data_IF_732718210172
#
_entry.id   IF_732718210172
#
_cell.length_a   1.000
_cell.length_b   1.000
_cell.length_c   1.000
_cell.angle_alpha   90.00
_cell.angle_beta   90.00
_cell.angle_gamma   90.00
#
_symmetry.space_group_name_H-M   'P 1'
#
loop_
_entity.id
_entity.type
_entity.pdbx_description
1 polymer ?
#
# COMPACT_ATOMS: atom_id res chain seq x y z
N UNK A 1 -2.94 -8.10 18.42
CA UNK A 1 -2.76 -6.92 18.57
C UNK A 1 -1.27 -6.27 18.51
N UNK A 2 -0.83 -5.56 17.96
CA UNK A 2 0.41 -4.97 17.80
C UNK A 2 0.47 -3.65 18.31
N UNK A 3 1.11 -3.45 19.48
CA UNK A 3 1.35 -1.90 20.18
C UNK A 3 1.87 -0.87 19.56
N UNK A 4 0.94 -0.31 18.47
CA UNK A 4 1.79 0.93 17.83
C UNK A 4 2.28 1.78 18.49
N UNK A 5 3.41 2.35 18.79
CA UNK A 5 3.55 3.38 19.02
C UNK A 5 3.27 4.88 18.47
N UNK A 6 3.10 4.75 17.41
CA UNK A 6 2.25 6.06 16.70
C UNK A 6 1.25 5.68 15.60
N UNK A 7 0.53 6.24 14.86
CA UNK A 7 -0.12 6.31 13.77
C UNK A 7 -0.71 7.68 13.68
N UNK A 8 0.12 8.20 12.27
CA UNK A 8 -0.53 9.92 11.79
C UNK A 8 -1.15 9.68 10.45
N UNK A 9 -1.61 10.68 10.29
CA UNK A 9 -2.80 10.42 9.25
C UNK A 9 -1.84 11.50 8.47
N UNK A 10 -1.18 10.94 7.04
CA UNK A 10 -0.85 11.83 6.27
C UNK A 10 -1.48 12.31 4.67
N UNK A 11 -2.81 11.29 4.79
CA UNK A 11 -3.43 12.09 2.89
C UNK A 11 -4.87 11.39 3.69
N UNK A 12 -5.22 12.28 3.31
CA UNK A 12 -7.01 11.86 3.26
C UNK A 12 -8.17 12.52 1.90
N UNK A 13 -8.31 11.83 1.51
CA UNK A 13 -9.33 11.67 0.19
C UNK A 13 -10.62 11.39 0.89
N UNK A 14 -11.50 12.80 0.97
CA UNK A 14 -13.14 12.13 1.18
C UNK A 14 -14.04 12.13 0.28
N UNK A 15 -13.78 12.46 -0.97
CA UNK A 15 -14.26 11.81 -2.19
C UNK A 15 -14.10 10.39 -2.03
N UNK A 16 -12.99 9.85 -2.60
CA UNK A 16 -12.71 9.10 -3.00
C UNK A 16 -12.83 7.56 -2.00
N UNK A 17 -12.50 8.59 -0.53
CA UNK A 17 -12.31 7.64 0.64
C UNK A 17 -11.05 6.68 0.90
N UNK A 18 -9.86 7.47 0.85
CA UNK A 18 -8.69 6.91 0.83
C UNK A 18 -8.48 7.62 1.56
N UNK A 19 -7.54 6.97 2.56
CA UNK A 19 -6.43 7.25 4.23
C UNK A 19 -5.08 6.81 4.02
N UNK A 20 -4.40 7.57 4.22
CA UNK A 20 -2.75 7.30 4.42
C UNK A 20 -2.53 7.36 5.85
N UNK A 21 -1.90 6.27 6.77
CA UNK A 21 -1.36 6.51 7.86
C UNK A 21 0.08 6.15 7.72
N UNK A 22 0.81 7.13 8.46
CA UNK A 22 2.51 6.54 8.55
C UNK A 22 2.21 5.80 10.18
N UNK A 23 2.51 4.66 10.19
CA UNK A 23 2.52 4.04 11.54
C UNK A 23 4.06 3.80 12.30
N UNK A 24 4.15 3.91 13.11
CA UNK A 24 5.53 3.31 14.03
C UNK A 24 5.02 2.39 14.78
N UNK A 25 5.39 1.21 14.88
CA UNK A 25 5.14 0.11 15.47
C UNK A 25 6.60 -0.04 16.38
N UNK A 26 6.62 -0.39 17.80
CA UNK A 26 7.95 -0.78 18.44
C UNK A 26 7.60 -2.53 18.86
N UNK A 27 8.36 -3.49 18.28
CA UNK A 27 9.07 -4.45 18.02
C UNK A 27 10.22 -5.07 18.99
N UNK A 28 9.64 -5.07 20.59
CA UNK A 28 10.97 -5.66 21.35
C UNK A 28 10.99 -7.21 20.65
N UNK A 29 12.34 -7.26 21.12
CA UNK A 29 14.08 -6.83 21.01
C UNK A 29 14.61 -6.25 19.36
N UNK A 30 13.87 -6.44 17.89
CA UNK A 30 13.76 -6.20 16.78
C UNK A 30 14.21 -4.35 17.10
N UNK A 31 13.47 -3.67 17.79
CA UNK A 31 13.30 -2.20 17.49
C UNK A 31 12.26 -1.84 16.61
N UNK A 32 12.03 -0.28 16.67
CA UNK A 32 11.33 0.58 16.06
C UNK A 32 10.92 0.05 14.44
N UNK A 33 9.56 -0.48 14.07
CA UNK A 33 9.58 -0.47 12.54
C UNK A 33 8.50 0.47 11.85
N UNK A 34 8.89 1.18 11.28
CA UNK A 34 7.75 2.47 10.53
C UNK A 34 7.29 1.41 9.22
N UNK A 35 6.30 2.31 8.61
CA UNK A 35 5.46 1.56 7.77
C UNK A 35 4.25 2.44 7.34
N UNK A 36 3.24 2.16 6.33
CA UNK A 36 2.78 3.21 5.77
C UNK A 36 1.02 2.09 6.00
N UNK A 37 0.23 2.84 6.23
CA UNK A 37 -1.17 1.68 5.88
C UNK A 37 -2.00 2.52 4.70
N UNK A 38 -2.62 2.23 4.39
CA UNK A 38 -3.48 2.60 3.40
C UNK A 38 -5.04 2.27 3.35
N UNK A 39 -5.84 2.87 4.12
CA UNK A 39 -7.75 2.81 4.12
C UNK A 39 -8.25 2.92 2.77
N UNK A 40 -9.49 2.41 2.35
CA UNK A 40 -10.49 2.81 1.44
C UNK A 40 -11.89 2.29 2.47
N UNK A 41 -12.16 3.15 2.64
CA UNK A 41 -13.87 3.49 3.20
C UNK A 41 -13.56 2.95 4.23
N UNK A 42 -12.25 3.17 5.49
CA UNK A 42 -12.21 2.83 6.63
C UNK A 42 -12.04 1.32 6.84
N UNK A 43 -11.59 0.39 5.43
CA UNK A 43 -10.99 -0.37 5.01
C UNK A 43 -9.86 -0.76 4.96
N UNK A 44 -8.66 -1.58 5.75
CA UNK A 44 -7.14 -1.80 5.57
C UNK A 44 -6.88 -2.29 4.37
N UNK A 45 -6.50 -1.48 3.54
CA UNK A 45 -6.09 -2.07 1.99
C UNK A 45 -5.11 -3.24 2.40
N UNK A 46 -5.46 -4.57 1.95
CA UNK A 46 -4.08 -5.73 1.86
C UNK A 46 -4.53 -6.12 0.56
N UNK A 47 -3.29 -6.46 -0.20
CA UNK A 47 -2.97 -7.16 -1.54
C UNK A 47 -2.38 -8.53 -1.24
N UNK A 48 -3.52 -9.07 -1.80
CA UNK A 48 -3.49 -10.87 -1.45
C UNK A 48 -2.33 -11.85 -1.79
N UNK A 49 -1.98 -11.98 -1.56
CA UNK A 49 -0.58 -13.08 -1.59
C UNK A 49 -0.67 -13.42 -3.20
N UNK A 50 -1.69 -14.15 -3.98
CA UNK A 50 -1.31 -14.15 -5.14
C UNK A 50 -0.66 -12.53 -6.15
N UNK A 51 -0.30 -11.67 -5.77
CA UNK A 51 0.15 -10.36 -5.98
C UNK A 51 1.79 -10.34 -5.28
N UNK A 52 1.48 -10.46 -3.86
CA UNK A 52 2.38 -9.55 -3.19
C UNK A 52 3.49 -11.27 -2.97
N UNK A 53 3.49 -12.32 -3.86
CA UNK A 53 3.96 -13.77 -3.76
C UNK A 53 3.87 -14.24 -2.83
N UNK A 54 4.30 -13.91 -1.53
CA UNK A 54 4.31 -15.06 -0.41
C UNK A 54 3.42 -14.80 0.90
N UNK A 55 2.99 -13.55 0.90
CA UNK A 55 2.05 -13.44 1.79
C UNK A 55 1.52 -12.36 1.72
N UNK A 56 0.52 -12.05 2.31
CA UNK A 56 -0.44 -10.56 2.26
C UNK A 56 0.11 -9.58 2.53
N UNK A 57 0.09 -8.11 1.87
CA UNK A 57 0.54 -7.39 2.42
C UNK A 57 -0.38 -6.19 2.59
N UNK A 58 -0.40 -5.78 3.90
CA UNK A 58 -0.82 -4.60 4.50
C UNK A 58 -0.11 -3.52 4.70
N UNK A 59 1.18 -3.37 5.18
CA UNK A 59 2.31 -2.66 5.65
C UNK A 59 3.04 -2.25 3.84
N UNK A 60 2.92 -1.08 4.29
CA UNK A 60 3.87 -0.44 2.59
C UNK A 60 5.48 -0.08 3.23
N UNK A 61 5.92 0.17 1.81
CA UNK A 61 7.61 0.97 2.43
C UNK A 61 7.33 2.13 2.31
N UNK A 62 6.19 3.09 1.33
CA UNK A 62 5.56 4.47 1.05
C UNK A 62 4.38 4.43 0.62
N UNK A 63 3.64 5.10 0.69
CA UNK A 63 2.52 5.45 -0.12
C UNK A 63 2.10 6.95 -0.38
N UNK A 64 1.19 7.07 -1.12
CA UNK A 64 1.31 7.95 -1.84
C UNK A 64 -0.46 8.79 -2.45
N UNK A 65 -1.15 10.01 -2.25
CA UNK A 65 -2.65 9.89 -2.26
C UNK A 65 -2.42 11.02 -3.77
N UNK A 66 -3.01 10.69 -4.36
CA UNK A 66 -2.97 11.83 -5.68
C UNK A 66 -4.33 12.66 -5.40
N UNK A 67 -4.31 14.00 -4.59
CA UNK A 67 -5.21 14.83 -4.36
C UNK A 67 -6.05 15.45 -5.28
N UNK A 68 -7.01 15.89 -6.05
CA UNK A 68 -7.56 16.44 -7.28
C UNK A 68 -6.68 17.89 -7.15
N UNK A 69 -5.48 18.01 -7.55
CA UNK A 69 -5.13 19.53 -7.40
C UNK A 69 -6.00 20.43 -8.47
N UNK A 70 -5.83 19.50 -9.81
CA UNK A 70 -6.64 20.23 -11.05
C UNK A 70 -8.20 19.43 -11.08
N UNK A 71 -9.23 20.04 -11.24
CA UNK A 71 -10.45 19.25 -11.47
C UNK A 71 -10.56 19.09 -13.08
N UNK A 72 -9.59 19.38 -13.87
CA UNK A 72 -9.08 18.97 -15.20
C UNK A 72 -8.26 17.53 -15.47
N UNK A 73 -7.62 17.43 -14.18
CA UNK A 73 -6.55 16.52 -14.39
C UNK A 73 -7.16 14.81 -13.78
N UNK A 74 -8.14 14.36 -14.37
CA UNK A 74 -9.26 13.53 -14.05
C UNK A 74 -8.26 11.92 -14.01
N UNK A 75 -7.35 12.21 -14.19
CA UNK A 75 -6.63 10.47 -14.47
C UNK A 75 -6.15 9.62 -13.50
N UNK A 76 -5.98 10.58 -12.52
CA UNK A 76 -5.64 9.90 -10.62
C UNK A 76 -6.30 9.88 -10.29
N UNK A 77 -7.41 10.43 -10.23
CA UNK A 77 -9.06 10.46 -8.75
C UNK A 77 -9.12 9.28 -9.10
N UNK A 78 -9.06 9.45 -7.29
CA UNK A 78 -9.86 8.26 -7.00
C UNK A 78 -8.50 7.19 -6.77
N UNK A 79 -7.21 7.68 -6.57
CA UNK A 79 -6.09 6.86 -7.14
C UNK A 79 -4.95 7.13 -5.86
N UNK A 80 -4.33 5.95 -5.50
CA UNK A 80 -3.08 5.91 -4.75
C UNK A 80 -2.21 5.28 -5.04
N UNK A 81 -0.71 5.79 -5.12
CA UNK A 81 0.37 5.28 -4.73
C UNK A 81 0.91 4.35 -4.08
N UNK A 82 1.41 3.06 -4.12
CA UNK A 82 1.80 2.48 -2.90
C UNK A 82 3.41 1.72 -3.27
N UNK A 83 4.17 1.45 -2.70
CA UNK A 83 5.51 1.05 -2.54
C UNK A 83 5.90 0.02 -1.77
N UNK A 84 6.53 -0.96 -2.50
CA UNK A 84 6.62 -2.54 -1.04
C UNK A 84 7.48 -3.32 -1.90
N UNK A 85 8.13 -4.09 -0.88
CA UNK A 85 9.41 -4.67 -1.31
C UNK A 85 8.31 -6.39 -2.24
N UNK A 86 8.72 -6.92 -2.91
CA UNK A 86 7.96 -8.10 -3.57
C UNK A 86 9.22 -9.18 -3.57
N UNK A 87 9.06 -10.22 -3.07
CA UNK A 87 9.85 -11.05 -3.29
C UNK A 87 9.85 -12.41 -3.89
N UNK A 88 10.44 -12.96 -4.13
CA UNK A 88 10.63 -14.17 -5.06
C UNK A 88 11.89 -15.11 -5.14
N UNK A 89 10.90 -16.62 -4.48
CA UNK A 89 11.96 -17.84 -4.90
C UNK A 89 12.33 -18.05 -6.28
N UNK A 90 13.63 -17.55 -6.97
CA UNK A 90 13.94 -18.51 -7.89
C UNK A 90 13.87 -19.74 -7.98
N UNK A 91 13.44 -20.80 -8.63
CA UNK A 91 13.26 -21.90 -8.74
C UNK A 91 14.56 -22.91 -8.97
N UNK A 92 15.05 -21.87 -9.90
CA UNK A 92 16.07 -22.95 -10.86
C UNK A 92 17.57 -22.80 -9.40
N UNK A 93 17.82 -21.62 -8.84
CA UNK A 93 18.91 -21.23 -8.05
C UNK A 93 18.41 -21.68 -6.83
N UNK A 94 17.50 -21.57 -6.76
CA UNK A 94 16.90 -21.50 -5.01
C UNK A 94 16.88 -20.40 -4.31
N UNK A 95 17.89 -19.23 -5.22
CA UNK A 95 18.11 -17.31 -4.51
C UNK A 95 16.88 -17.02 -4.36
N UNK A 96 16.53 -15.75 -3.60
CA UNK A 96 15.46 -15.08 -2.86
C UNK A 96 16.61 -13.81 -4.16
N UNK A 97 15.24 -13.59 -4.71
CA UNK A 97 14.98 -12.11 -5.65
C UNK A 97 14.36 -10.85 -5.18
N UNK A 98 14.70 -10.27 -4.66
CA UNK A 98 13.86 -8.96 -3.93
C UNK A 98 13.66 -7.76 -4.87
N UNK A 99 12.51 -7.28 -4.98
CA UNK A 99 12.38 -6.07 -6.21
C UNK A 99 11.97 -4.42 -5.07
N UNK A 100 11.72 -3.75 -5.03
CA UNK A 100 10.95 -2.79 -4.53
C UNK A 100 10.18 -2.12 -6.19
N UNK A 101 8.75 -2.32 -5.67
CA UNK A 101 7.55 -2.15 -6.24
C UNK A 101 6.63 -1.06 -6.28
N UNK A 102 6.41 -0.13 -7.24
CA UNK A 102 5.77 0.76 -7.17
C UNK A 102 4.33 0.61 -7.81
N UNK A 103 2.99 0.29 -7.22
CA UNK A 103 1.75 0.25 -8.19
C UNK A 103 0.51 1.39 -7.83
N UNK A 104 0.41 1.56 -8.98
CA UNK A 104 -1.50 2.59 -8.59
C UNK A 104 -2.74 1.76 -8.09
N UNK A 105 -3.41 1.81 -7.24
CA UNK A 105 -4.23 1.14 -6.85
C UNK A 105 -5.45 2.20 -7.31
N UNK A 106 -6.47 1.47 -7.87
CA UNK A 106 -7.69 2.14 -7.64
C UNK A 106 -8.98 1.16 -7.53
N UNK A 107 -9.64 1.57 -6.53
CA UNK A 107 -11.24 1.35 -6.73
C UNK A 107 -11.92 1.31 -7.46
N UNK A 108 -11.94 0.20 -8.37
CA UNK A 108 -13.63 -0.21 -9.26
C UNK A 108 -14.67 -0.67 -8.85
N UNK A 109 -15.66 0.37 -8.48
CA UNK A 109 -16.87 0.35 -7.67
C UNK A 109 -17.70 -0.92 -8.73
N UNK A 110 -17.79 -0.89 -9.85
CA UNK A 110 -18.49 -1.68 -10.78
C UNK A 110 -18.19 -3.32 -10.55
N UNK A 111 -16.53 -3.66 -10.25
CA UNK A 111 -16.35 -4.77 -10.18
C UNK A 111 -15.57 -5.38 -8.67
N UNK A 112 -16.24 -4.01 -7.98
CA UNK A 112 -16.08 -4.37 -6.01
C UNK A 112 -14.77 -5.05 -5.98
N UNK A 113 -13.88 -4.77 -6.46
CA UNK A 113 -11.72 -4.88 -6.39
C UNK A 113 -11.05 -3.91 -6.53
N UNK A 114 -9.89 -4.12 -6.10
CA UNK A 114 -8.54 -2.95 -6.36
C UNK A 114 -7.99 -3.54 -7.86
N UNK A 115 -7.98 -2.80 -8.40
CA UNK A 115 -7.45 -2.62 -9.77
C UNK A 115 -5.52 -2.31 -9.59
N UNK A 116 -4.75 -3.49 -9.62
CA UNK A 116 -2.95 -2.46 -9.75
C UNK A 116 -2.39 -2.47 -10.88
N UNK A 117 -2.10 -1.35 -10.85
CA UNK A 117 -0.92 -1.34 -12.04
C UNK A 117 0.11 -0.72 -12.13
N UNK A 118 0.97 -1.45 -12.56
CA UNK A 118 2.48 -1.48 -12.25
C UNK A 118 2.93 -0.03 -12.80
N UNK A 119 3.97 0.73 -12.20
CA UNK A 119 4.33 1.65 -12.77
C UNK A 119 5.98 1.60 -12.57
N UNK A 120 6.75 1.45 -14.06
CA UNK A 120 7.91 1.40 -14.06
C UNK A 120 8.80 2.63 -14.02
#
# INVERSE_FOLDING_TARGET
MGNYKSKKLLFEDPIYGWKIYYVTENRFPVGKRNFYEVYHQDKLLVIPKNIAGTKELSRFAAAFGYAPLDPNYTIYSGTVAIVFNYTERNEKDGFLNSWTVMVRVKYDAIEKKFLFKYIC
#
